data_IF_298061861131
#
_entry.id   IF_298061861131
#
_cell.length_a   1.000
_cell.length_b   1.000
_cell.length_c   1.000
_cell.angle_alpha   90.00
_cell.angle_beta   90.00
_cell.angle_gamma   90.00
#
_symmetry.space_group_name_H-M   'P 1'
#
loop_
_entity.id
_entity.type
_entity.pdbx_description
1 polymer ?
#
# COMPACT_ATOMS: atom_id res chain seq x y z
N UNK A 1 9.97 -10.69 -0.82
CA UNK A 1 10.84 -9.67 -0.22
C UNK A 1 12.25 -9.56 -1.19
N UNK A 2 12.16 -8.37 -1.57
CA UNK A 2 13.80 -8.35 -2.83
C UNK A 2 13.92 -6.70 -3.05
N UNK A 3 15.25 -6.13 -3.04
CA UNK A 3 15.31 -4.88 -3.02
C UNK A 3 14.96 -4.23 -1.81
N UNK A 4 14.90 -4.16 -0.63
CA UNK A 4 14.03 -3.83 0.58
C UNK A 4 13.07 -3.18 -0.03
N UNK A 5 12.08 -3.89 -0.39
CA UNK A 5 10.58 -4.03 -0.66
C UNK A 5 9.64 -5.29 -0.38
N UNK A 6 8.40 -5.10 0.62
CA UNK A 6 7.60 -5.95 0.28
C UNK A 6 6.60 -5.94 -0.80
N UNK A 7 6.76 -6.97 -1.70
CA UNK A 7 5.83 -7.22 -2.80
C UNK A 7 5.08 -8.51 -2.89
N UNK A 8 3.52 -8.55 -3.75
CA UNK A 8 3.06 -9.38 -3.96
C UNK A 8 1.62 -8.88 -4.21
N UNK A 9 0.73 -9.21 -4.45
CA UNK A 9 -0.55 -9.40 -4.96
C UNK A 9 -1.59 -9.24 -3.94
N UNK A 10 -2.72 -8.51 -4.06
CA UNK A 10 -3.84 -8.71 -3.79
C UNK A 10 -5.06 -8.82 -4.44
N UNK A 11 -5.92 -9.65 -4.36
CA UNK A 11 -7.18 -10.23 -4.80
C UNK A 11 -8.29 -9.16 -4.72
N UNK A 12 -7.73 -7.74 -5.11
CA UNK A 12 -8.79 -7.03 -5.78
C UNK A 12 -8.31 -6.01 -6.88
N UNK A 13 -9.38 -5.13 -7.30
CA UNK A 13 -9.27 -4.47 -8.29
C UNK A 13 -8.13 -3.00 -7.71
N UNK A 14 -7.71 -2.14 -8.34
CA UNK A 14 -6.37 -1.15 -8.78
C UNK A 14 -7.00 0.01 -7.89
N UNK A 15 -8.85 0.36 -7.88
CA UNK A 15 -9.71 1.09 -7.12
C UNK A 15 -9.65 1.10 -5.28
N UNK A 16 -10.00 -0.48 -5.93
CA UNK A 16 -10.69 -1.23 -4.60
C UNK A 16 -9.24 -1.00 -3.58
N UNK A 17 -8.50 -1.39 -3.76
CA UNK A 17 -6.93 -1.65 -3.45
C UNK A 17 -6.01 -0.02 -2.72
N UNK A 18 -6.32 0.73 -3.77
CA UNK A 18 -6.34 2.41 -3.71
C UNK A 18 -6.68 2.47 -2.41
N UNK A 19 -8.33 2.94 -2.27
CA UNK A 19 -9.42 3.20 -1.09
C UNK A 19 -9.06 2.29 0.06
N UNK A 20 -8.73 0.85 0.18
CA UNK A 20 -8.41 0.25 1.07
C UNK A 20 -7.15 1.10 1.35
N UNK A 21 -6.09 1.15 0.88
CA UNK A 21 -4.77 1.91 1.57
C UNK A 21 -5.23 3.04 1.89
N UNK A 22 -6.36 4.34 1.42
CA UNK A 22 -6.50 5.41 2.27
C UNK A 22 -7.11 4.67 3.75
N UNK A 23 -7.85 3.99 3.77
CA UNK A 23 -8.32 3.72 5.34
C UNK A 23 -7.46 2.74 5.61
N UNK A 24 -6.76 2.03 5.48
CA UNK A 24 -5.79 1.53 6.26
C UNK A 24 -4.72 2.70 6.70
N UNK A 25 -4.54 4.04 6.14
CA UNK A 25 -3.46 4.73 6.40
C UNK A 25 -4.37 5.55 7.80
N UNK A 26 -5.20 6.08 7.48
CA UNK A 26 -6.09 6.53 8.83
C UNK A 26 -5.82 5.74 10.47
N UNK A 27 -6.36 4.16 10.27
CA UNK A 27 -5.93 3.79 11.17
C UNK A 27 -4.37 3.43 11.71
N UNK A 28 -3.36 3.87 10.63
CA UNK A 28 -1.90 3.81 10.73
C UNK A 28 -1.65 4.85 11.63
N UNK A 29 -2.31 6.31 11.30
CA UNK A 29 -1.98 7.12 11.34
C UNK A 29 -0.70 7.93 11.27
N UNK A 30 -0.93 7.42 9.34
CA UNK A 30 0.15 8.38 8.69
C UNK A 30 -0.18 9.88 8.18
N UNK A 31 0.60 10.48 7.96
CA UNK A 31 0.53 11.98 7.89
C UNK A 31 0.95 12.32 6.50
N UNK A 32 0.20 13.28 6.03
CA UNK A 32 0.68 13.54 4.77
C UNK A 32 0.79 12.85 3.49
N UNK A 33 -0.82 11.62 2.81
CA UNK A 33 -0.86 10.97 1.66
C UNK A 33 -0.84 11.70 0.30
N UNK A 34 -0.07 11.50 -0.42
CA UNK A 34 -0.49 11.66 -1.88
C UNK A 34 -0.74 10.58 -2.77
N UNK A 35 -1.43 10.18 -3.16
CA UNK A 35 -2.00 9.22 -4.35
C UNK A 35 -1.72 9.76 -5.39
N UNK A 36 -1.20 9.37 -6.70
CA UNK A 36 -1.15 8.97 -7.88
C UNK A 36 -1.54 7.71 -8.83
N UNK A 37 -3.14 7.51 -8.92
CA UNK A 37 -3.24 6.09 -9.47
C UNK A 37 -3.63 7.05 -10.82
N UNK A 38 -2.90 6.14 -11.83
CA UNK A 38 -3.29 6.14 -13.34
C UNK A 38 -3.46 5.05 -13.72
N UNK A 39 -4.74 4.86 -14.67
CA UNK A 39 -6.00 3.51 -14.99
C UNK A 39 -5.22 2.45 -14.96
N UNK A 40 -3.79 1.83 -14.91
CA UNK A 40 -2.92 0.64 -14.75
C UNK A 40 -2.30 0.66 -13.52
N UNK A 41 -1.82 2.06 -13.20
CA UNK A 41 -0.91 1.93 -11.43
C UNK A 41 -1.25 3.31 -10.86
N UNK A 42 -0.74 2.79 -9.52
CA UNK A 42 -0.75 3.35 -8.77
C UNK A 42 0.53 3.68 -7.60
N UNK A 43 0.71 5.33 -7.25
CA UNK A 43 1.62 5.12 -6.41
C UNK A 43 1.14 5.80 -4.82
N UNK A 44 1.36 5.67 -4.38
CA UNK A 44 0.88 6.36 -2.99
C UNK A 44 2.16 6.43 -2.16
N UNK A 45 2.58 7.36 -1.82
CA UNK A 45 3.43 7.95 -0.52
C UNK A 45 2.71 8.65 0.73
N UNK A 46 2.80 8.10 2.26
CA UNK A 46 2.63 8.49 3.44
C UNK A 46 3.94 8.77 4.07
N UNK A 47 4.15 9.25 5.14
CA UNK A 47 5.02 9.79 5.76
C UNK A 47 4.26 9.37 7.42
N UNK A 48 4.79 8.33 8.37
CA UNK A 48 4.98 8.09 9.66
C UNK A 48 4.82 9.21 10.45
N UNK A 49 4.20 9.78 11.39
CA UNK A 49 4.58 10.42 12.99
C UNK A 49 5.87 10.71 13.15
N UNK A 50 6.99 9.71 12.98
CA UNK A 50 8.23 9.67 13.55
C UNK A 50 8.93 10.36 11.98
N UNK A 51 8.65 10.64 10.72
CA UNK A 51 9.06 11.06 9.52
C UNK A 51 9.70 10.10 8.92
N UNK A 52 9.32 8.44 9.24
CA UNK A 52 9.57 7.71 8.45
C UNK A 52 8.86 7.48 7.42
N UNK A 53 9.17 7.47 6.35
CA UNK A 53 8.22 7.35 4.38
C UNK A 53 7.91 6.39 3.79
N UNK A 54 7.08 5.95 3.69
CA UNK A 54 6.14 4.86 3.33
C UNK A 54 5.85 5.14 1.74
N UNK A 55 6.10 4.07 0.94
CA UNK A 55 5.62 4.08 -0.50
C UNK A 55 5.23 3.11 -0.78
N UNK A 56 4.20 3.43 -1.22
CA UNK A 56 3.65 1.90 -2.00
C UNK A 56 3.39 2.27 -3.63
N UNK A 57 3.29 0.97 -4.38
CA UNK A 57 3.78 0.83 -5.61
C UNK A 57 2.60 0.06 -5.91
N UNK A 58 1.00 0.37 -6.62
CA UNK A 58 0.21 -0.45 -7.38
C UNK A 58 0.92 -0.59 -8.70
N UNK A 59 0.18 -1.90 -9.24
CA UNK A 59 0.12 -1.95 -10.67
C UNK A 59 -1.14 -3.04 -10.71
N UNK A 60 -2.20 -2.93 -11.91
CA UNK A 60 -3.40 -3.58 -12.03
C UNK A 60 -2.42 -4.89 -13.19
N UNK A 61 -2.92 -5.95 -12.44
CA UNK A 61 -2.34 -7.17 -12.79
C UNK A 61 -3.31 -7.45 -14.01
N UNK A 62 -4.36 -7.58 -13.22
CA UNK A 62 -5.82 -7.94 -14.64
C UNK A 62 -6.59 -6.95 -13.69
N UNK A 63 -8.53 -7.21 -13.94
CA UNK A 63 -9.37 -6.06 -12.86
C UNK A 63 -9.51 -6.83 -11.76
N UNK A 64 -9.37 -7.68 -11.39
CA UNK A 64 -9.81 -8.00 -9.85
C UNK A 64 -8.16 -8.71 -9.29
N UNK A 65 -6.45 -8.51 -9.57
CA UNK A 65 -5.71 -8.59 -9.17
C UNK A 65 -4.58 -7.22 -9.39
N UNK A 66 -4.36 -6.72 -8.18
CA UNK A 66 -3.33 -5.41 -8.25
C UNK A 66 -2.06 -6.29 -7.38
N UNK A 67 -1.05 -6.30 -8.29
CA UNK A 67 0.24 -6.10 -7.77
C UNK A 67 0.64 -4.88 -7.25
N UNK A 68 1.37 -5.42 -6.07
CA UNK A 68 1.99 -4.55 -4.77
C UNK A 68 3.30 -4.55 -4.43
N UNK A 69 4.01 -3.38 -4.10
CA UNK A 69 5.52 -3.19 -4.15
C UNK A 69 5.49 -2.16 -2.63
N UNK A 70 5.73 -2.42 -1.44
CA UNK A 70 5.74 -1.75 -0.02
C UNK A 70 7.30 -1.89 0.29
N UNK A 71 7.25 -0.39 0.49
CA UNK A 71 8.71 0.18 0.89
C UNK A 71 8.61 1.27 2.28
N UNK A 72 9.26 0.98 3.16
CA UNK A 72 9.43 1.54 4.41
C UNK A 72 10.98 2.25 4.85
N UNK A 73 10.96 3.59 4.51
CA UNK A 73 12.22 4.31 4.59
C UNK A 73 13.02 4.31 3.65
N UNK A 74 14.26 4.69 3.97
CA UNK A 74 15.58 4.35 2.96
C UNK A 74 16.11 2.86 2.73
N UNK A 75 15.95 2.39 3.98
CA UNK A 75 16.30 1.20 4.35
C UNK A 75 15.38 0.03 4.46
N UNK A 76 14.04 0.06 3.89
CA UNK A 76 13.14 -1.34 4.05
C UNK A 76 13.06 -1.64 5.38
N UNK A 77 11.85 -1.21 5.88
CA UNK A 77 11.14 -2.13 7.26
C UNK A 77 10.70 -3.36 7.19
N UNK A 78 10.86 -4.92 6.88
CA UNK A 78 10.24 -5.94 6.81
C UNK A 78 8.69 -6.12 7.34
N UNK A 79 9.33 -5.65 8.87
CA UNK A 79 7.87 -5.89 9.48
C UNK A 79 6.71 -5.19 9.69
N UNK A 80 7.35 -3.74 9.48
CA UNK A 80 6.50 -2.66 9.09
C UNK A 80 5.75 -2.49 7.23
N UNK A 81 6.06 -3.27 6.79
CA UNK A 81 5.71 -3.48 5.08
C UNK A 81 5.24 -4.42 5.70
N UNK A 82 5.09 -5.60 6.13
CA UNK A 82 4.45 -6.64 6.41
C UNK A 82 2.80 -6.26 7.34
N UNK A 83 2.92 -5.32 7.95
CA UNK A 83 2.06 -4.54 9.02
C UNK A 83 1.21 -4.19 8.31
N UNK A 84 1.42 -3.28 7.25
CA UNK A 84 0.47 -2.31 6.59
C UNK A 84 0.30 -2.90 5.51
N UNK A 85 0.75 -4.07 4.64
CA UNK A 85 0.13 -4.96 3.70
C UNK A 85 -0.81 -5.56 4.37
N UNK A 86 -0.36 -6.05 5.73
CA UNK A 86 -2.17 -6.80 6.57
C UNK A 86 -3.47 -6.06 6.87
N UNK A 87 -3.06 -4.18 7.04
CA UNK A 87 -3.80 -3.76 7.20
C UNK A 87 -4.99 -3.25 6.26
N UNK A 88 -4.14 -3.15 4.84
CA UNK A 88 -4.73 -2.96 3.46
C UNK A 88 -5.80 -3.98 3.08
N UNK A 89 -5.12 -5.31 3.52
CA UNK A 89 -6.26 -6.65 3.44
C UNK A 89 -7.10 -6.63 4.03
N UNK A 90 -7.01 -6.21 5.40
CA UNK A 90 -8.48 -6.41 6.02
C UNK A 90 -9.10 -5.00 5.50
N UNK A 91 -9.01 -3.98 5.27
CA UNK A 91 -9.68 -3.13 5.11
C UNK A 91 -10.31 -3.56 3.27
N UNK A 92 -9.92 -4.10 2.61
CA UNK A 92 -10.16 -4.63 1.22
C UNK A 92 -11.48 -6.07 2.08
N UNK A 93 -11.34 -6.38 2.28
CA UNK A 93 -11.85 -7.93 3.27
C UNK A 93 -13.35 -6.99 3.20
N UNK A 94 -13.42 -5.89 4.76
CA UNK A 94 -14.44 -4.84 4.70
C UNK A 94 -15.08 -4.79 4.38
N UNK A 95 -14.61 -4.34 3.02
CA UNK A 95 -15.65 -3.46 1.67
C UNK A 95 -16.36 -4.36 0.61
N UNK A 96 -15.97 -6.09 1.01
CA UNK A 96 -16.46 -6.54 -0.10
C UNK A 96 -18.10 -7.47 0.44
#
# INVERSE_FOLDING_TARGET
>A
WTQRELRGDFSASLLDVAAATERAFVDLRLVAVTEVVDGVKGKITATLADGTSVTIKLKATDFKTTHFSIKIGAFGDKAMSQQVARYIVREIDAAQ
#
